data_IF_289428871257
#
_entry.id   IF_289428871257
#
_cell.length_a   1.000
_cell.length_b   1.000
_cell.length_c   1.000
_cell.angle_alpha   90.00
_cell.angle_beta   90.00
_cell.angle_gamma   90.00
#
_symmetry.space_group_name_H-M   'P 1'
#
loop_
_entity.id
_entity.type
_entity.pdbx_description
1 polymer ?
#
# COMPACT_ATOMS: atom_id res chain seq x y z
N UNK A 1 -26.07 37.06 13.68
CA UNK A 1 -25.88 36.39 12.19
C UNK A 1 -23.93 35.65 12.45
N UNK A 2 -23.51 36.66 12.89
CA UNK A 2 -21.63 36.51 13.43
C UNK A 2 -22.05 35.06 13.64
N UNK A 3 -22.45 34.34 14.88
CA UNK A 3 -22.12 33.76 15.92
C UNK A 3 -22.85 32.16 15.27
N UNK A 4 -23.43 32.38 14.26
CA UNK A 4 -24.40 31.03 13.56
C UNK A 4 -22.76 30.73 11.64
N UNK A 5 -22.08 31.62 11.78
CA UNK A 5 -21.10 31.82 10.68
C UNK A 5 -19.80 30.79 11.08
N UNK A 6 -19.79 30.77 12.90
CA UNK A 6 -18.67 30.57 13.24
C UNK A 6 -18.75 28.76 13.01
N UNK A 7 -20.43 28.58 13.60
CA UNK A 7 -20.62 26.96 13.75
C UNK A 7 -20.78 26.03 12.32
N UNK A 8 -20.79 27.29 11.05
CA UNK A 8 -20.59 26.52 9.75
C UNK A 8 -19.11 25.71 9.73
N UNK A 9 -18.54 26.84 9.93
CA UNK A 9 -16.74 26.96 9.71
C UNK A 9 -16.00 26.03 10.42
N UNK A 10 -16.10 25.70 11.42
CA UNK A 10 -16.32 24.43 12.67
C UNK A 10 -16.84 23.18 12.13
N UNK A 11 -17.45 23.32 11.02
CA UNK A 11 -18.18 21.59 10.51
C UNK A 11 -17.60 21.77 9.72
N UNK A 12 -16.32 22.24 8.96
CA UNK A 12 -16.15 21.99 7.82
C UNK A 12 -14.33 21.78 8.07
N UNK A 13 -13.65 21.42 9.19
CA UNK A 13 -13.02 20.51 9.93
C UNK A 13 -13.48 18.65 9.92
N UNK A 14 -14.40 18.17 8.81
CA UNK A 14 -14.08 16.85 8.78
C UNK A 14 -13.13 16.17 8.72
N UNK A 15 -12.84 15.55 9.63
CA UNK A 15 -11.46 14.85 10.44
C UNK A 15 -11.67 13.44 8.96
N UNK A 16 -10.14 13.60 8.30
CA UNK A 16 -9.67 13.16 7.25
C UNK A 16 -9.08 11.68 8.28
N UNK A 17 -9.75 11.26 9.08
CA UNK A 17 -9.69 9.94 9.35
C UNK A 17 -9.11 8.80 8.38
N UNK A 18 -7.76 8.63 8.41
CA UNK A 18 -7.20 7.21 6.92
C UNK A 18 -7.51 6.51 7.78
N UNK A 19 -8.28 5.41 7.68
CA UNK A 19 -7.65 4.21 8.25
C UNK A 19 -7.00 3.69 7.70
N UNK A 20 -6.29 2.59 7.82
CA UNK A 20 -5.42 1.44 7.41
C UNK A 20 -6.32 0.73 6.58
N UNK A 21 -5.52 0.90 5.10
CA UNK A 21 -6.18 0.67 3.71
C UNK A 21 -5.77 -1.09 3.53
N UNK A 22 -6.63 -1.84 2.74
CA UNK A 22 -5.64 -2.90 2.16
C UNK A 22 -5.88 -2.51 0.76
N UNK A 23 -4.93 -3.04 -0.03
CA UNK A 23 -4.60 -2.81 -1.60
C UNK A 23 -3.92 -3.92 -1.93
N UNK A 24 -4.43 -4.03 -3.36
CA UNK A 24 -4.02 -5.61 -4.15
C UNK A 24 -3.27 -5.31 -5.31
N UNK A 25 -2.37 -5.79 -5.57
CA UNK A 25 -1.04 -5.97 -6.89
C UNK A 25 -1.23 -7.27 -7.30
N UNK A 26 -1.48 -7.73 -8.49
CA UNK A 26 -1.60 -9.05 -8.74
C UNK A 26 -0.38 -8.64 -9.99
N UNK A 27 0.52 -9.98 -10.27
CA UNK A 27 1.51 -10.45 -11.07
C UNK A 27 1.11 -11.48 -11.44
N UNK A 28 1.71 -11.20 -12.75
CA UNK A 28 1.39 -12.48 -14.18
C UNK A 28 2.23 -12.04 -15.16
N UNK A 29 3.50 -13.16 -15.46
CA UNK A 29 3.83 -12.81 -16.54
C UNK A 29 5.84 -11.41 -16.00
N UNK A 30 5.69 -10.98 -16.73
CA UNK A 30 6.92 -9.71 -16.09
C UNK A 30 5.55 -8.41 -15.54
N UNK A 31 4.93 -8.30 -15.69
CA UNK A 31 3.85 -6.92 -14.93
C UNK A 31 3.06 -7.11 -13.87
N UNK A 32 3.37 -6.03 -12.86
CA UNK A 32 2.52 -5.62 -11.72
C UNK A 32 1.39 -5.11 -12.40
N UNK A 33 -0.04 -4.95 -11.70
CA UNK A 33 -1.16 -4.39 -11.85
C UNK A 33 -1.98 -4.07 -10.61
N UNK A 34 -2.35 -2.75 -9.70
CA UNK A 34 -1.11 -2.14 -10.10
C UNK A 34 0.37 -1.43 -10.37
N UNK A 35 0.96 -1.17 -11.15
CA UNK A 35 2.05 -1.24 -11.42
C UNK A 35 2.73 0.21 -9.78
N UNK A 36 1.85 0.93 -9.91
CA UNK A 36 1.83 2.26 -9.21
C UNK A 36 0.56 2.03 -8.07
N UNK A 37 1.03 2.78 -7.08
CA UNK A 37 0.28 2.87 -5.51
C UNK A 37 0.74 4.24 -4.72
N UNK A 38 -0.26 4.59 -4.36
CA UNK A 38 -0.29 5.56 -3.14
C UNK A 38 -0.75 5.09 -2.04
N UNK A 39 -0.11 4.99 -1.10
CA UNK A 39 -0.74 4.13 0.32
C UNK A 39 0.20 5.07 1.78
N UNK A 40 -0.72 4.75 2.51
CA UNK A 40 -0.49 6.09 3.86
C UNK A 40 0.25 4.60 4.60
N UNK A 41 1.56 5.46 5.95
CA UNK A 41 1.94 4.28 7.08
C UNK A 41 0.94 3.46 7.36
N UNK A 42 0.58 2.40 7.40
CA UNK A 42 -0.23 1.21 8.36
C UNK A 42 -0.91 0.69 7.78
N UNK A 43 -1.10 0.91 6.37
CA UNK A 43 -1.65 0.02 5.06
C UNK A 43 -1.20 -0.90 5.09
N UNK A 44 -2.21 -1.88 3.95
CA UNK A 44 -1.80 -3.22 4.00
C UNK A 44 -1.78 -3.24 2.32
N UNK A 45 -0.53 -4.16 1.76
CA UNK A 45 -0.60 -4.01 0.48
C UNK A 45 -0.42 -6.04 0.37
N UNK A 46 -1.29 -6.78 -0.74
CA UNK A 46 -0.81 -7.60 -1.01
C UNK A 46 -0.89 -8.16 -2.62
N UNK A 47 0.18 -8.84 -2.66
CA UNK A 47 0.91 -9.44 -3.77
C UNK A 47 0.41 -10.67 -4.10
N UNK A 48 -0.34 -10.86 -5.28
CA UNK A 48 -1.09 -12.13 -5.60
C UNK A 48 -0.18 -12.24 -7.21
N UNK A 49 0.66 -13.46 -7.17
CA UNK A 49 1.13 -14.14 -8.09
C UNK A 49 -0.05 -15.01 -9.03
N UNK A 50 -0.54 -14.48 -9.86
CA UNK A 50 -1.48 -15.51 -11.16
C UNK A 50 -0.88 -15.94 -11.80
N UNK A 51 0.42 -16.09 -12.22
CA UNK A 51 0.77 -16.59 -12.94
C UNK A 51 2.53 -16.73 -13.17
N UNK A 52 3.03 -17.58 -13.41
CA UNK A 52 4.59 -17.71 -13.75
C UNK A 52 5.38 -17.90 -12.37
N UNK A 53 7.01 -17.86 -12.35
CA UNK A 53 7.47 -17.89 -11.09
C UNK A 53 8.45 -16.45 -11.00
N UNK A 54 7.43 -15.74 -10.02
CA UNK A 54 7.86 -14.59 -9.93
C UNK A 54 8.44 -14.44 -8.04
N UNK A 55 8.71 -13.17 -7.64
CA UNK A 55 8.83 -12.66 -6.02
C UNK A 55 8.38 -11.13 -6.16
N UNK A 56 7.83 -10.41 -4.85
CA UNK A 56 8.66 -9.13 -4.35
C UNK A 56 9.73 -8.87 -3.97
N UNK A 57 10.75 -8.18 -4.57
CA UNK A 57 11.69 -7.68 -3.65
C UNK A 57 11.89 -5.92 -3.84
N UNK A 58 11.59 -5.79 -2.65
CA UNK A 58 12.10 -4.38 -1.80
C UNK A 58 13.21 -4.52 -0.77
N UNK A 59 13.93 -5.70 -0.48
CA UNK A 59 15.13 -6.39 0.41
C UNK A 59 16.09 -4.80 0.43
N UNK A 60 16.57 -4.75 1.63
CA UNK A 60 17.78 -3.65 1.72
C UNK A 60 18.90 -3.82 1.35
N UNK A 61 19.22 -5.44 1.24
CA UNK A 61 20.23 -5.68 0.67
C UNK A 61 20.20 -5.00 -1.17
N UNK A 62 19.13 -5.28 -1.71
CA UNK A 62 18.74 -4.87 -3.16
C UNK A 62 18.72 -2.96 -3.49
N UNK A 63 18.19 -2.61 -2.41
CA UNK A 63 16.95 -1.69 -1.99
C UNK A 63 18.00 -0.57 -0.81
N UNK A 64 18.80 -0.43 -0.88
CA UNK A 64 19.40 0.38 0.36
C UNK A 64 18.60 1.26 0.81
N UNK A 65 18.00 2.43 -0.06
CA UNK A 65 17.54 3.56 0.32
C UNK A 65 16.20 3.43 1.03
N UNK A 66 15.57 1.99 0.25
CA UNK A 66 14.17 2.02 0.98
C UNK A 66 13.69 2.16 2.35
N UNK A 67 12.87 2.98 3.08
CA UNK A 67 12.82 2.92 4.64
C UNK A 67 12.52 1.74 5.14
N UNK A 68 11.89 0.33 4.49
CA UNK A 68 12.10 -0.84 5.17
C UNK A 68 12.04 -1.77 4.29
N UNK A 69 12.65 -3.00 4.57
CA UNK A 69 13.00 -4.28 3.73
C UNK A 69 12.15 -5.39 3.77
N UNK A 70 11.61 -5.59 2.54
CA UNK A 70 10.69 -6.86 2.46
C UNK A 70 10.90 -7.60 0.96
N UNK A 71 10.31 -8.76 0.99
CA UNK A 71 10.04 -9.26 -0.08
C UNK A 71 9.93 -11.37 0.01
N UNK A 72 9.95 -11.86 -0.42
CA UNK A 72 9.66 -13.45 -0.71
C UNK A 72 10.23 -14.35 -1.78
N UNK A 73 10.35 -15.28 -1.46
CA UNK A 73 11.23 -16.00 -2.50
C UNK A 73 10.88 -16.30 -3.75
N UNK A 74 11.70 -16.66 -4.79
CA UNK A 74 10.92 -17.06 -6.15
C UNK A 74 9.73 -17.99 -6.13
N UNK A 75 8.23 -18.10 -6.45
CA UNK A 75 7.99 -18.87 -6.75
C UNK A 75 6.68 -19.15 -7.74
N UNK A 76 5.44 -19.94 -7.73
CA UNK A 76 3.97 -19.60 -8.24
C UNK A 76 3.14 -19.61 -7.28
N UNK A 77 2.15 -19.36 -7.75
CA UNK A 77 0.44 -19.15 -6.91
C UNK A 77 1.34 -18.86 -5.56
N UNK A 78 1.43 -17.62 -4.93
CA UNK A 78 1.84 -17.79 -3.89
C UNK A 78 1.07 -15.92 -3.54
N UNK A 79 0.30 -15.68 -2.45
CA UNK A 79 0.08 -14.54 -1.55
C UNK A 79 1.21 -13.73 -1.07
N UNK A 80 1.89 -12.81 -1.02
CA UNK A 80 3.20 -11.96 -0.52
C UNK A 80 2.33 -10.80 0.22
N UNK A 81 2.14 -10.79 1.56
CA UNK A 81 1.21 -9.32 2.15
C UNK A 81 2.31 -9.03 3.14
N UNK A 82 2.48 -7.66 3.01
CA UNK A 82 3.40 -6.55 3.36
C UNK A 82 2.44 -5.66 4.71
N UNK A 83 2.99 -5.37 5.96
CA UNK A 83 2.19 -4.21 6.20
C UNK A 83 2.82 -2.88 6.65
N UNK A 84 2.67 -1.91 5.60
CA UNK A 84 4.07 -0.43 5.82
C UNK A 84 3.86 0.16 7.42
N UNK A 85 5.26 0.44 7.79
CA UNK A 85 5.11 1.15 9.73
C UNK A 85 6.39 2.16 9.39
#
# INVERSE_FOLDING_TARGET
MKLRLHLLTALLFTFFTSFSQVQTINTAGMTFSPDSLTINVGDTVNWVNTGGFHNVNATLSTFPLNPEGFGNSVSSGWTFTHVFS
#
